data_IF_973169374132
#
_entry.id   IF_973169374132
#
_cell.length_a   1.000
_cell.length_b   1.000
_cell.length_c   1.000
_cell.angle_alpha   90.00
_cell.angle_beta   90.00
_cell.angle_gamma   90.00
#
_symmetry.space_group_name_H-M   'P 1'
#
loop_
_entity.id
_entity.type
_entity.pdbx_description
1 polymer ?
#
# COMPACT_ATOMS: atom_id res chain seq x y z
N UNK A 1 -16.64 26.82 7.39
CA UNK A 1 -16.00 27.90 8.22
C UNK A 1 -14.55 27.72 7.77
N UNK A 2 -13.71 29.01 7.97
CA UNK A 2 -12.19 28.77 7.48
C UNK A 2 -11.52 28.19 8.81
N UNK A 3 -10.72 27.51 8.45
CA UNK A 3 -10.28 26.45 9.38
C UNK A 3 -8.30 27.15 9.12
N UNK A 4 -7.90 26.99 10.59
CA UNK A 4 -6.49 27.43 10.38
C UNK A 4 -5.47 26.21 9.51
N UNK A 5 -4.53 27.15 8.87
CA UNK A 5 -3.79 26.25 8.25
C UNK A 5 -3.15 25.03 8.85
N UNK A 6 -2.63 25.25 10.07
CA UNK A 6 -1.79 24.51 10.76
C UNK A 6 -3.32 22.94 11.10
N UNK A 7 -4.53 23.53 11.20
CA UNK A 7 -5.12 22.29 11.35
C UNK A 7 -5.76 21.73 9.81
N UNK A 8 -5.35 21.93 9.11
CA UNK A 8 -5.47 21.27 7.87
C UNK A 8 -4.22 20.28 7.57
N UNK A 9 -2.65 21.24 7.41
CA UNK A 9 -1.88 20.67 7.39
C UNK A 9 -1.67 19.30 8.01
N UNK A 10 -1.99 19.53 9.18
CA UNK A 10 -1.81 18.33 10.23
C UNK A 10 -2.36 17.13 9.78
N UNK A 11 -3.87 16.98 8.93
CA UNK A 11 -4.47 16.04 8.46
C UNK A 11 -4.48 15.71 6.81
N UNK A 12 -4.08 16.77 6.08
CA UNK A 12 -3.84 16.58 4.76
C UNK A 12 -2.38 16.06 4.36
N UNK A 13 -1.86 15.03 4.23
CA UNK A 13 -0.62 14.61 3.92
C UNK A 13 -0.13 14.45 2.90
N UNK A 14 1.17 13.86 2.68
CA UNK A 14 1.42 13.74 1.18
C UNK A 14 0.80 13.03 0.34
N UNK A 15 0.23 12.43 0.26
CA UNK A 15 -0.93 11.07 -0.51
C UNK A 15 -2.27 10.77 -0.21
N UNK A 16 -2.80 11.53 0.89
CA UNK A 16 -3.86 11.15 1.15
C UNK A 16 -4.53 12.35 2.82
N UNK A 17 -5.62 12.20 2.76
CA UNK A 17 -6.60 12.92 3.96
C UNK A 17 -6.46 11.58 5.35
N UNK A 18 -5.67 12.36 6.41
CA UNK A 18 -5.87 11.55 7.43
C UNK A 18 -5.88 11.79 9.39
N UNK A 19 -6.15 11.68 10.27
CA UNK A 19 -6.41 12.24 11.60
C UNK A 19 -7.16 11.17 12.50
N UNK A 20 -7.48 11.85 13.77
CA UNK A 20 -8.02 11.08 15.08
C UNK A 20 -9.30 11.87 14.79
N UNK A 21 -10.55 11.32 15.10
CA UNK A 21 -12.14 11.47 14.93
C UNK A 21 -12.31 12.31 15.81
N UNK A 22 -13.13 13.49 15.81
CA UNK A 22 -13.68 14.57 16.63
C UNK A 22 -12.82 15.04 17.20
N UNK A 23 -11.00 15.32 16.77
CA UNK A 23 -10.19 15.88 16.54
C UNK A 23 -9.60 16.28 16.03
N UNK A 24 -9.55 15.94 15.14
CA UNK A 24 -8.81 16.03 13.31
C UNK A 24 -9.54 16.51 12.70
N UNK A 25 -10.24 15.31 12.16
CA UNK A 25 -11.24 14.77 11.49
C UNK A 25 -12.51 15.01 11.65
N UNK A 26 -13.97 15.39 11.48
CA UNK A 26 -14.83 15.15 11.50
C UNK A 26 -16.04 15.38 10.33
N UNK A 27 -17.29 15.55 10.25
CA UNK A 27 -18.12 15.38 8.87
C UNK A 27 -18.19 16.48 8.89
N UNK A 28 -17.99 17.69 9.51
CA UNK A 28 -17.90 19.05 8.24
C UNK A 28 -16.95 19.40 7.83
N UNK A 29 -16.18 18.87 8.31
CA UNK A 29 -13.95 18.74 7.38
C UNK A 29 -14.49 18.11 6.07
N UNK A 30 -15.40 16.94 6.10
CA UNK A 30 -15.08 15.82 5.12
C UNK A 30 -16.29 16.49 4.01
N UNK A 31 -17.23 17.32 4.34
CA UNK A 31 -18.25 17.73 3.45
C UNK A 31 -17.22 18.48 2.88
N UNK A 32 -16.18 19.67 3.79
CA UNK A 32 -15.77 20.46 3.26
C UNK A 32 -14.77 19.81 1.58
N UNK A 33 -13.89 18.43 1.85
CA UNK A 33 -12.98 18.42 1.09
C UNK A 33 -13.73 17.54 -0.08
N UNK A 34 -14.81 16.69 0.14
CA UNK A 34 -15.45 16.51 -0.93
C UNK A 34 -16.50 17.68 -1.98
N UNK A 35 -16.49 18.79 -1.20
CA UNK A 35 -17.01 19.50 -1.93
C UNK A 35 -15.46 20.54 -2.79
N UNK A 36 -14.61 20.53 -2.35
CA UNK A 36 -13.34 20.96 -2.56
C UNK A 36 -13.04 19.86 -3.91
N UNK A 37 -12.89 18.53 -3.84
CA UNK A 37 -12.80 17.27 -5.01
C UNK A 37 -13.68 17.29 -5.95
N UNK A 38 -14.99 18.05 -5.68
CA UNK A 38 -15.92 18.20 -6.83
C UNK A 38 -15.21 18.90 -7.49
N UNK A 39 -14.76 20.69 -7.05
CA UNK A 39 -14.82 21.38 -8.39
C UNK A 39 -12.95 21.19 -8.20
N UNK A 40 -12.22 20.70 -8.13
CA UNK A 40 -10.97 19.75 -8.82
C UNK A 40 -11.28 19.44 -9.82
N UNK A 41 -12.38 18.17 -9.67
CA UNK A 41 -12.69 17.73 -10.70
C UNK A 41 -13.50 18.20 -11.62
N UNK A 42 -14.19 18.94 -11.64
CA UNK A 42 -14.80 19.89 -12.35
C UNK A 42 -14.32 20.74 -13.60
N UNK A 43 -13.26 21.42 -12.61
CA UNK A 43 -12.23 22.07 -13.56
C UNK A 43 -10.76 21.75 -14.27
N UNK A 44 -10.84 20.31 -14.01
CA UNK A 44 -10.05 19.51 -14.94
C UNK A 44 -10.99 18.68 -16.32
N UNK A 45 -12.17 18.65 -16.41
CA UNK A 45 -12.93 18.43 -17.58
C UNK A 45 -12.94 19.17 -18.81
N UNK A 46 -12.41 18.63 -19.97
CA UNK A 46 -12.17 19.00 -20.74
C UNK A 46 -13.60 19.06 -21.39
N UNK A 47 -14.15 20.91 -21.47
CA UNK A 47 -15.46 21.06 -22.00
C UNK A 47 -15.66 20.56 -23.76
N UNK A 48 -14.27 20.25 -24.36
CA UNK A 48 -14.34 20.39 -25.69
C UNK A 48 -14.69 18.52 -26.42
N UNK A 49 -14.56 17.43 -25.40
CA UNK A 49 -14.53 16.50 -25.19
C UNK A 49 -16.50 16.61 -25.34
N UNK A 50 -16.99 15.78 -26.27
CA UNK A 50 -18.39 15.22 -26.65
C UNK A 50 -19.24 14.16 -25.12
N UNK A 51 -18.83 14.20 -24.32
CA UNK A 51 -18.69 13.58 -22.86
C UNK A 51 -20.23 14.02 -22.27
N UNK A 52 -21.30 13.18 -23.16
CA UNK A 52 -22.03 13.39 -22.35
C UNK A 52 -22.64 12.92 -21.49
N UNK A 53 -21.57 12.35 -20.68
CA UNK A 53 -21.85 11.78 -19.34
C UNK A 53 -21.59 12.20 -18.44
N UNK A 54 -22.44 12.80 -17.61
CA UNK A 54 -22.80 13.17 -16.05
C UNK A 54 -21.17 13.54 -15.41
N UNK A 55 -20.75 13.72 -14.55
CA UNK A 55 -19.45 14.09 -14.10
C UNK A 55 -20.01 13.55 -12.75
N UNK A 56 -19.08 12.15 -12.66
CA UNK A 56 -19.61 11.61 -10.67
C UNK A 56 -18.49 11.05 -10.29
N UNK A 57 -18.61 10.81 -8.88
CA UNK A 57 -17.88 9.89 -7.91
C UNK A 57 -17.80 8.89 -7.34
N UNK A 58 -17.21 7.80 -7.62
CA UNK A 58 -17.74 6.64 -6.66
C UNK A 58 -16.96 6.80 -5.40
N UNK A 59 -17.34 6.53 -4.74
CA UNK A 59 -17.37 6.36 -2.92
C UNK A 59 -17.46 4.88 -2.00
N UNK A 60 -16.63 4.39 -1.62
CA UNK A 60 -15.91 3.20 -1.20
C UNK A 60 -15.88 3.22 0.36
N UNK A 61 -15.80 2.62 0.98
CA UNK A 61 -15.62 2.43 2.58
C UNK A 61 -14.91 1.16 3.02
N UNK A 62 -14.37 1.60 4.39
CA UNK A 62 -13.94 0.25 5.15
C UNK A 62 -15.04 -0.12 5.97
N UNK A 63 -14.88 -1.17 7.24
CA UNK A 63 -15.66 -1.54 8.28
C UNK A 63 -15.26 -0.60 9.62
N UNK A 64 -15.05 0.19 9.42
CA UNK A 64 -14.85 0.95 10.82
C UNK A 64 -16.36 1.78 10.94
N UNK A 65 -16.45 2.42 12.13
CA UNK A 65 -17.75 3.15 12.93
C UNK A 65 -18.09 3.89 12.37
N UNK A 66 -17.18 4.93 11.85
CA UNK A 66 -17.09 5.89 11.57
C UNK A 66 -16.63 6.44 10.13
N UNK A 67 -16.61 5.37 9.31
CA UNK A 67 -16.58 5.52 7.80
C UNK A 67 -18.14 5.45 7.01
N UNK A 68 -18.99 5.33 8.05
CA UNK A 68 -20.13 5.01 6.94
C UNK A 68 -20.68 6.86 7.25
N UNK A 69 -20.44 7.95 8.57
CA UNK A 69 -21.08 9.07 8.27
C UNK A 69 -20.07 10.27 7.44
N UNK A 70 -18.76 9.47 7.65
CA UNK A 70 -17.88 10.48 7.13
C UNK A 70 -18.14 10.51 5.45
N UNK A 71 -18.16 8.89 5.00
CA UNK A 71 -18.76 8.62 3.92
C UNK A 71 -19.67 9.35 3.07
N UNK A 72 -20.66 9.53 4.23
CA UNK A 72 -22.29 10.07 3.60
C UNK A 72 -21.77 11.58 3.84
N UNK A 73 -20.97 12.27 4.52
CA UNK A 73 -20.97 14.01 4.37
C UNK A 73 -19.60 14.48 3.56
N UNK A 74 -18.97 13.13 2.99
CA UNK A 74 -18.21 13.51 1.59
C UNK A 74 -18.94 13.60 0.43
N UNK A 75 -20.17 12.48 0.73
CA UNK A 75 -21.32 12.53 -0.51
C UNK A 75 -21.88 13.95 -0.50
N UNK A 76 -22.51 14.09 0.43
CA UNK A 76 -23.11 15.45 0.52
C UNK A 76 -22.30 16.43 0.08
N UNK A 77 -21.38 16.99 0.11
CA UNK A 77 -20.31 17.54 -0.39
C UNK A 77 -20.10 17.96 -1.76
N UNK A 78 -20.11 16.58 -2.21
CA UNK A 78 -19.87 16.20 -3.86
C UNK A 78 -20.81 16.44 -4.14
N UNK A 79 -22.18 15.96 -3.93
CA UNK A 79 -23.60 16.43 -4.44
C UNK A 79 -23.71 18.00 -4.77
N UNK A 80 -23.49 18.57 -3.44
CA UNK A 80 -23.57 19.81 -3.27
C UNK A 80 -23.09 20.88 -4.53
N UNK A 81 -22.05 20.55 -5.36
CA UNK A 81 -21.57 20.97 -6.08
C UNK A 81 -21.68 20.52 -7.84
N UNK A 82 -22.67 19.56 -7.55
CA UNK A 82 -23.34 19.26 -8.73
C UNK A 82 -22.80 18.02 -9.49
N UNK A 83 -22.41 17.34 -8.35
CA UNK A 83 -21.40 15.95 -8.95
C UNK A 83 -22.11 14.85 -8.70
N UNK A 84 -22.23 13.91 -9.23
CA UNK A 84 -23.22 12.13 -8.96
C UNK A 84 -21.99 11.22 -8.12
N UNK A 85 -22.77 10.84 -7.29
CA UNK A 85 -22.02 10.20 -6.81
C UNK A 85 -22.75 8.59 -6.64
N UNK A 86 -21.30 7.89 -6.56
CA UNK A 86 -22.26 6.17 -6.48
C UNK A 86 -21.33 5.63 -5.60
N UNK A 87 -22.54 5.26 -4.87
CA UNK A 87 -22.08 4.69 -3.13
C UNK A 87 -21.79 3.04 -3.71
N UNK A 88 -20.62 2.58 -3.51
CA UNK A 88 -20.13 0.91 -3.52
C UNK A 88 -20.23 0.14 -2.15
N UNK A 89 -20.69 1.01 -1.50
CA UNK A 89 -20.79 0.45 0.18
C UNK A 89 -19.38 0.21 0.67
N UNK A 90 -19.40 -0.86 1.24
CA UNK A 90 -18.31 -1.88 1.93
C UNK A 90 -17.15 -1.44 1.04
N UNK A 91 -15.90 -1.88 1.09
CA UNK A 91 -15.10 -2.00 -0.11
C UNK A 91 -13.67 -2.37 0.54
N UNK A 92 -12.40 -3.27 -0.27
CA UNK A 92 -11.23 -2.79 -0.34
C UNK A 92 -10.92 -1.52 -1.23
N UNK A 93 -9.88 -1.01 -0.27
CA UNK A 93 -9.30 0.07 -1.26
C UNK A 93 -8.87 -0.57 -2.73
N UNK A 94 -8.57 -1.40 -2.94
CA UNK A 94 -8.23 -1.74 -4.48
C UNK A 94 -9.45 -1.96 -4.98
N UNK A 95 -10.51 -2.40 -4.50
CA UNK A 95 -12.24 -2.83 -4.52
C UNK A 95 -12.43 -1.21 -5.01
N UNK A 96 -11.95 -0.17 -4.74
CA UNK A 96 -11.90 1.22 -4.76
C UNK A 96 -11.98 1.62 -6.39
N UNK A 97 -10.13 0.97 -6.44
CA UNK A 97 -9.90 1.16 -7.49
C UNK A 97 -10.40 0.81 -8.68
N UNK A 98 -10.72 -0.44 -8.24
CA UNK A 98 -11.04 -1.42 -9.72
C UNK A 98 -12.21 -0.24 -9.92
N UNK A 99 -13.55 -0.15 -9.23
CA UNK A 99 -14.65 0.16 -9.51
C UNK A 99 -14.57 2.09 -10.27
N UNK A 100 -13.59 2.81 -9.81
CA UNK A 100 -13.17 3.72 -10.51
C UNK A 100 -12.73 3.61 -11.93
N UNK A 101 -11.35 2.47 -11.83
CA UNK A 101 -11.21 2.22 -13.65
C UNK A 101 -12.34 1.54 -14.38
N UNK A 102 -13.51 0.93 -13.81
CA UNK A 102 -14.62 0.37 -14.39
C UNK A 102 -15.56 1.49 -14.77
N UNK A 103 -15.71 2.27 -14.06
CA UNK A 103 -17.03 3.44 -14.50
C UNK A 103 -15.72 4.53 -14.78
N UNK A 104 -14.95 4.49 -15.08
CA UNK A 104 -13.69 5.27 -15.13
C UNK A 104 -14.35 7.11 -14.79
N UNK A 105 -14.10 6.73 -13.53
CA UNK A 105 -14.44 7.96 -12.77
C UNK A 105 -13.27 7.99 -11.61
N UNK A 106 -13.54 9.61 -11.29
CA UNK A 106 -12.61 9.84 -9.81
C UNK A 106 -13.47 9.01 -8.29
N UNK A 107 -12.64 8.62 -7.38
CA UNK A 107 -13.18 7.81 -6.13
C UNK A 107 -12.67 8.36 -4.76
N UNK A 108 -13.25 8.17 -3.96
CA UNK A 108 -13.26 8.62 -2.63
C UNK A 108 -12.50 6.90 -1.73
N UNK A 109 -11.60 6.66 -1.42
CA UNK A 109 -12.09 5.46 -0.22
C UNK A 109 -11.90 6.33 1.25
N UNK A 110 -13.13 5.98 2.00
CA UNK A 110 -13.20 5.81 3.32
C UNK A 110 -12.07 4.82 4.47
N UNK A 111 -11.01 5.28 4.91
CA UNK A 111 -9.94 4.40 5.61
C UNK A 111 -9.01 5.10 6.31
N UNK A 112 -8.73 4.43 7.67
CA UNK A 112 -7.29 4.65 8.23
C UNK A 112 -5.76 3.89 7.91
N UNK A 113 -6.49 2.82 6.78
CA UNK A 113 -5.61 1.70 6.11
C UNK A 113 -5.26 0.83 7.49
N UNK A 114 -4.60 0.76 8.36
CA UNK A 114 -4.02 -0.06 9.23
C UNK A 114 -3.81 0.66 10.74
N UNK A 115 -3.65 2.26 10.70
CA UNK A 115 -4.01 2.58 11.71
C UNK A 115 -4.90 2.57 12.80
N UNK A 116 -4.81 2.54 14.30
CA UNK A 116 -5.70 2.33 15.04
C UNK A 116 -7.19 2.47 14.87
N UNK A 117 -7.77 2.45 16.16
CA UNK A 117 -9.55 2.53 15.66
C UNK A 117 -9.93 4.11 15.40
N UNK A 118 -9.13 4.60 16.68
CA UNK A 118 -9.58 6.26 16.64
C UNK A 118 -8.95 6.93 15.72
N UNK A 119 -8.65 6.63 14.01
CA UNK A 119 -8.45 6.86 12.95
C UNK A 119 -9.17 7.00 11.89
N UNK A 120 -9.41 7.90 11.10
CA UNK A 120 -10.38 7.81 10.09
C UNK A 120 -9.29 8.13 8.90
N UNK A 121 -9.48 8.30 7.37
CA UNK A 121 -9.33 8.91 6.53
C UNK A 121 -9.95 8.57 5.46
N UNK A 122 -9.30 9.65 3.92
CA UNK A 122 -10.01 9.76 2.59
C UNK A 122 -8.92 9.70 1.56
N UNK A 123 -8.40 7.86 1.16
CA UNK A 123 -7.61 7.89 -0.07
C UNK A 123 -8.38 8.51 -1.28
N UNK A 124 -8.05 9.77 -2.40
CA UNK A 124 -8.79 10.01 -3.49
C UNK A 124 -7.73 9.95 -4.63
N UNK A 125 -8.84 9.32 -5.59
CA UNK A 125 -7.76 9.01 -7.51
C UNK A 125 -8.93 9.54 -8.07
N UNK A 126 -7.98 9.82 -9.29
CA UNK A 126 -9.30 10.58 -10.44
C UNK A 126 -9.43 9.53 -10.97
N UNK A 127 -10.00 9.40 -11.97
CA UNK A 127 -10.68 8.13 -13.15
C UNK A 127 -9.87 7.36 -13.63
N UNK A 128 -10.01 6.34 -13.36
CA UNK A 128 -8.75 4.43 -13.47
C UNK A 128 -7.33 5.32 -12.11
N UNK A 129 -8.18 5.29 -11.33
CA UNK A 129 -7.84 5.05 -10.05
C UNK A 129 -6.52 5.83 -10.28
N UNK A 130 -6.04 7.21 -10.83
CA UNK A 130 -5.13 7.80 -11.09
C UNK A 130 -4.81 8.78 -9.48
N UNK A 131 -3.38 8.65 -9.00
CA UNK A 131 -3.35 9.34 -7.51
C UNK A 131 -4.09 10.79 -7.40
N UNK A 132 -4.32 10.96 -6.32
CA UNK A 132 -4.28 12.74 -5.56
C UNK A 132 -3.87 12.79 -4.69
N UNK A 133 -2.24 13.52 -5.30
CA UNK A 133 -1.21 13.86 -3.51
C UNK A 133 -0.88 15.02 -3.62
N UNK A 134 0.31 15.84 -2.96
CA UNK A 134 0.11 17.03 -2.92
C UNK A 134 0.46 17.82 -3.80
N UNK A 135 1.07 17.23 -4.82
CA UNK A 135 1.67 17.99 -6.62
C UNK A 135 0.28 17.80 -7.21
N UNK A 136 -0.15 16.91 -7.22
CA UNK A 136 -1.48 16.54 -7.94
C UNK A 136 -2.87 16.94 -7.48
N UNK A 137 -3.52 17.41 -6.76
CA UNK A 137 -4.94 17.81 -6.07
C UNK A 137 -4.80 18.24 -4.19
N UNK A 138 -4.14 17.63 -3.57
CA UNK A 138 -4.13 17.78 -2.12
C UNK A 138 -3.90 19.03 -2.01
N UNK A 139 -2.97 20.11 -2.38
CA UNK A 139 -2.59 21.61 -2.04
C UNK A 139 -3.64 22.21 -2.74
N UNK A 140 -4.43 22.17 -3.27
CA UNK A 140 -5.51 23.22 -3.96
C UNK A 140 -6.62 22.72 -3.45
N UNK A 141 -6.97 21.34 -2.37
CA UNK A 141 -7.66 21.07 -1.27
C UNK A 141 -7.79 21.95 -0.27
N UNK A 142 -6.48 21.72 0.14
CA UNK A 142 -5.87 22.50 1.59
C UNK A 142 -6.63 24.22 1.11
N UNK A 143 -5.56 24.21 0.44
CA UNK A 143 -6.01 25.81 -0.03
C UNK A 143 -7.81 25.84 -0.05
N UNK A 144 -8.21 25.58 -0.52
CA UNK A 144 -9.79 25.53 -0.38
C UNK A 144 -10.27 25.81 1.16
N UNK A 145 -9.76 24.75 1.77
CA UNK A 145 -10.17 24.37 3.40
C UNK A 145 -10.13 25.27 3.97
N UNK A 146 -8.61 25.79 4.02
CA UNK A 146 -8.33 26.87 4.22
C UNK A 146 -9.11 28.48 4.13
N UNK A 147 -9.19 28.90 2.78
CA UNK A 147 -10.16 29.78 2.40
C UNK A 147 -11.01 30.00 2.72
N UNK A 148 -11.73 28.88 2.85
CA UNK A 148 -13.40 28.54 2.19
C UNK A 148 -13.88 27.67 1.28
N UNK A 149 -14.21 26.67 1.03
CA UNK A 149 -14.64 26.32 -0.25
C UNK A 149 -15.51 27.08 -0.94
N UNK A 150 -15.86 27.45 -2.34
CA UNK A 150 -16.96 28.55 -3.06
C UNK A 150 -18.03 27.08 -3.15
N UNK A 151 -19.12 27.92 -3.11
CA UNK A 151 -20.49 27.34 -3.22
C UNK A 151 -21.19 27.26 -4.79
N UNK A 152 -21.91 26.31 -4.69
CA UNK A 152 -22.23 25.88 -6.28
C UNK A 152 -24.04 26.34 -6.44
N UNK A 153 -24.00 27.41 -7.23
CA UNK A 153 -25.83 27.70 -7.23
C UNK A 153 -26.43 27.13 -7.77
N UNK A 154 -26.11 25.60 -8.86
CA UNK A 154 -26.91 24.89 -9.86
C UNK A 154 -27.33 23.73 -8.75
N UNK A 155 -28.14 22.94 -9.95
CA UNK A 155 -28.73 21.54 -8.91
C UNK A 155 -27.68 20.60 -8.39
N UNK A 156 -28.05 20.32 -6.96
CA UNK A 156 -27.26 19.44 -6.64
C UNK A 156 -27.48 17.79 -7.82
N UNK A 157 -25.98 17.13 -7.18
CA UNK A 157 -26.17 15.78 -8.10
C UNK A 157 -26.60 15.07 -6.88
N UNK A 158 -27.04 13.49 -8.29
CA UNK A 158 -27.50 12.60 -7.29
C UNK A 158 -26.53 11.15 -7.05
N UNK A 159 -27.57 10.89 -5.85
CA UNK A 159 -26.68 9.32 -5.51
C UNK A 159 -27.26 8.26 -5.87
N UNK A 160 -26.30 7.22 -6.86
CA UNK A 160 -26.32 6.26 -7.06
C UNK A 160 -25.77 4.80 -5.99
N UNK A 161 -26.21 3.70 -6.08
CA UNK A 161 -26.01 2.66 -5.36
C UNK A 161 -24.89 1.68 -6.40
N UNK A 162 -24.53 0.92 -6.39
CA UNK A 162 -23.74 0.12 -6.71
C UNK A 162 -23.01 -1.35 -6.21
N UNK A 163 -22.93 -2.44 -6.33
CA UNK A 163 -21.92 -3.55 -5.46
C UNK A 163 -21.64 -3.99 -6.94
N UNK A 164 -20.10 -4.01 -6.88
CA UNK A 164 -19.28 -4.11 -7.52
C UNK A 164 -18.37 -5.62 -7.23
N UNK A 165 -18.71 -5.91 -6.04
CA UNK A 165 -18.05 -7.10 -5.06
C UNK A 165 -17.74 -8.11 -6.30
N UNK A 166 -18.22 -8.68 -6.86
CA UNK A 166 -18.69 -9.74 -7.37
C UNK A 166 -17.28 -9.32 -8.90
N UNK A 167 -17.72 -8.28 -9.19
CA UNK A 167 -17.04 -7.75 -10.89
C UNK A 167 -15.36 -7.67 -10.67
N UNK A 168 -15.55 -7.03 -9.40
CA UNK A 168 -14.20 -7.16 -8.70
C UNK A 168 -13.29 -8.67 -8.36
N UNK A 169 -13.99 -9.34 -8.06
CA UNK A 169 -13.46 -10.63 -8.51
C UNK A 169 -13.55 -11.70 -9.48
N UNK A 170 -13.98 -11.38 -10.58
CA UNK A 170 -14.44 -11.95 -12.33
C UNK A 170 -12.86 -11.01 -12.41
N UNK A 171 -13.05 -9.81 -12.19
CA UNK A 171 -11.75 -9.03 -12.86
C UNK A 171 -10.21 -9.23 -12.59
N UNK A 172 -10.07 -9.79 -11.51
CA UNK A 172 -8.82 -10.08 -10.40
C UNK A 172 -8.83 -11.77 -11.11
N UNK A 173 -9.16 -12.85 -11.34
CA UNK A 173 -9.61 -14.30 -11.38
C UNK A 173 -9.13 -14.44 -13.28
N UNK A 174 -9.59 -12.66 -14.03
CA UNK A 174 -9.15 -12.88 -15.42
C UNK A 174 -7.40 -12.31 -15.43
N UNK A 175 -6.97 -11.80 -14.69
CA UNK A 175 -5.58 -11.39 -14.65
C UNK A 175 -4.80 -11.53 -14.75
N UNK A 176 -5.26 -13.09 -13.52
CA UNK A 176 -3.94 -14.43 -12.86
C UNK A 176 -5.24 -15.58 -12.92
N UNK A 177 -5.16 -15.95 -13.53
CA UNK A 177 -6.00 -17.54 -13.84
C UNK A 177 -5.24 -18.76 -12.94
N UNK A 178 -5.42 -19.52 -12.19
CA UNK A 178 -5.23 -20.47 -11.35
C UNK A 178 -5.60 -21.79 -11.90
N UNK A 179 -6.17 -21.86 -13.43
CA UNK A 179 -6.96 -23.46 -13.85
C UNK A 179 -5.56 -24.40 -14.30
N UNK A 180 -5.79 -25.28 -13.81
CA UNK A 180 -4.78 -26.75 -14.05
C UNK A 180 -3.91 -26.88 -12.71
N UNK A 181 -3.81 -26.12 -11.50
CA UNK A 181 -3.66 -26.14 -10.09
C UNK A 181 -3.42 -26.98 -9.32
N UNK A 182 -2.39 -27.64 -8.45
CA UNK A 182 -2.35 -28.21 -7.40
C UNK A 182 -3.72 -27.40 -6.22
N UNK A 183 -4.43 -28.63 -6.00
CA UNK A 183 -5.32 -28.11 -4.82
C UNK A 183 -4.54 -27.15 -3.56
N UNK A 184 -5.07 -26.51 -3.42
CA UNK A 184 -4.07 -25.14 -2.06
C UNK A 184 -5.18 -25.32 -0.94
N UNK A 185 -4.56 -25.77 0.52
CA UNK A 185 -5.38 -24.45 1.67
C UNK A 185 -4.59 -23.74 2.37
N UNK A 186 -5.52 -22.73 2.28
CA UNK A 186 -5.17 -21.45 1.90
C UNK A 186 -5.29 -20.60 3.22
N UNK A 187 -4.41 -20.21 4.68
CA UNK A 187 -4.62 -19.63 5.62
C UNK A 187 -5.11 -18.26 5.33
N UNK A 188 -5.89 -17.03 5.63
CA UNK A 188 -6.31 -16.20 5.31
C UNK A 188 -6.58 -15.19 6.46
N UNK A 189 -5.97 -14.29 7.12
CA UNK A 189 -6.22 -13.28 8.15
C UNK A 189 -6.25 -11.97 7.35
N UNK A 190 -7.49 -12.03 7.97
CA UNK A 190 -8.17 -10.86 7.85
C UNK A 190 -7.98 -9.90 8.21
N UNK A 191 -7.73 -9.50 10.18
CA UNK A 191 -7.41 -8.81 11.22
C UNK A 191 -8.89 -8.50 11.51
N UNK A 192 -9.81 -8.97 11.18
CA UNK A 192 -11.36 -7.60 11.29
C UNK A 192 -10.82 -7.05 10.34
N UNK A 193 -10.81 -6.61 9.28
CA UNK A 193 -10.16 -5.58 7.90
C UNK A 193 -11.16 -6.25 6.65
N UNK A 194 -11.13 -5.32 5.85
CA UNK A 194 -11.90 -5.97 4.56
C UNK A 194 -11.42 -7.31 3.58
N UNK A 195 -10.22 -7.52 3.91
CA UNK A 195 -10.13 -9.04 3.71
C UNK A 195 -11.07 -10.19 4.11
N UNK A 196 -11.47 -10.02 5.15
CA UNK A 196 -12.75 -10.49 5.15
C UNK A 196 -14.13 -10.42 4.27
N UNK A 197 -14.25 -9.22 3.73
CA UNK A 197 -15.30 -9.33 2.92
C UNK A 197 -14.99 -9.71 1.41
N UNK A 198 -13.65 -9.00 0.94
CA UNK A 198 -13.09 -9.29 -0.30
C UNK A 198 -12.66 -10.66 -0.58
N UNK A 199 -12.11 -11.87 0.34
CA UNK A 199 -11.26 -12.73 0.11
C UNK A 199 -12.34 -13.82 -0.24
N UNK A 200 -13.49 -14.14 0.44
CA UNK A 200 -14.69 -15.15 -0.23
C UNK A 200 -15.10 -14.69 -1.29
N UNK A 201 -15.17 -13.34 -2.17
CA UNK A 201 -15.64 -13.54 -3.06
C UNK A 201 -14.48 -13.67 -4.53
N UNK A 202 -12.80 -13.44 -4.22
CA UNK A 202 -11.59 -13.83 -5.03
C UNK A 202 -11.46 -15.25 -4.54
N UNK A 203 -11.19 -15.62 -3.74
CA UNK A 203 -10.45 -16.90 -3.70
C UNK A 203 -11.75 -18.57 -3.57
N UNK A 204 -12.50 -17.33 -2.62
CA UNK A 204 -13.67 -18.64 -2.50
C UNK A 204 -14.57 -19.20 -3.65
N UNK A 205 -14.57 -18.67 -4.46
CA UNK A 205 -14.78 -19.17 -5.99
C UNK A 205 -14.29 -20.01 -6.87
N UNK A 206 -12.80 -19.59 -6.11
CA UNK A 206 -11.54 -21.00 -7.11
C UNK A 206 -12.06 -22.25 -6.85
N UNK A 207 -12.28 -22.98 -7.01
CA UNK A 207 -12.87 -24.93 -6.73
C UNK A 207 -11.66 -25.46 -6.13
N UNK A 208 -10.50 -25.35 -6.55
CA UNK A 208 -8.79 -25.73 -6.03
C UNK A 208 -8.37 -25.03 -5.08
N UNK A 209 -8.87 -24.00 -4.43
CA UNK A 209 -8.78 -23.38 -2.79
C UNK A 209 -9.79 -23.88 -1.72
N UNK A 210 -9.24 -24.29 -0.97
CA UNK A 210 -9.47 -24.73 0.64
C UNK A 210 -9.42 -23.73 1.19
N UNK A 211 -10.50 -22.26 1.47
CA UNK A 211 -9.92 -21.73 2.18
C UNK A 211 -10.42 -21.67 3.76
N UNK A 212 -9.06 -21.19 4.46
CA UNK A 212 -9.44 -21.26 6.12
C UNK A 212 -9.17 -19.99 6.75
N UNK A 213 -10.60 -18.93 7.05
CA UNK A 213 -10.49 -17.99 7.34
C UNK A 213 -10.16 -17.68 9.26
N UNK A 214 -9.46 -16.95 9.51
CA UNK A 214 -9.42 -16.18 10.51
C UNK A 214 -9.25 -14.60 10.22
N UNK A 215 -9.72 -14.56 11.50
CA UNK A 215 -10.78 -13.04 12.20
C UNK A 215 -11.48 -12.00 10.59
N UNK A 216 -12.34 -12.90 9.99
CA UNK A 216 -13.12 -12.21 8.92
C UNK A 216 -14.26 -11.24 9.32
N UNK A 217 -14.63 -11.56 10.71
CA UNK A 217 -15.88 -11.20 10.81
C UNK A 217 -15.46 -9.60 10.88
N UNK A 218 -15.96 -8.38 10.17
CA UNK A 218 -15.67 -6.97 10.08
C UNK A 218 -16.10 -6.30 11.57
N UNK A 219 -14.80 -6.05 12.04
CA UNK A 219 -15.02 -5.15 13.26
C UNK A 219 -14.06 -4.12 13.04
N UNK A 220 -14.10 -2.94 13.37
CA UNK A 220 -13.72 -1.86 13.05
C UNK A 220 -12.70 -1.21 14.95
N UNK A 221 -13.05 -2.10 15.64
CA UNK A 221 -12.12 -2.44 16.69
C UNK A 221 -11.41 -2.94 16.53
N UNK A 222 -11.01 -3.55 15.85
CA UNK A 222 -9.60 -4.49 16.00
C UNK A 222 -9.26 -5.37 16.85
N UNK A 223 -10.36 -6.44 17.48
CA UNK A 223 -10.78 -7.19 19.15
C UNK A 223 -9.70 -8.13 19.24
N UNK A 224 -9.08 -8.90 18.21
CA UNK A 224 -8.06 -9.54 17.84
C UNK A 224 -6.26 -9.33 17.98
N UNK A 225 -5.65 -8.43 17.03
CA UNK A 225 -4.30 -7.63 17.01
C UNK A 225 -4.67 -6.39 15.73
N UNK A 226 -4.26 -5.59 15.95
CA UNK A 226 -4.30 -4.43 14.71
C UNK A 226 -3.79 -4.90 13.23
N UNK A 227 -4.54 -4.38 12.35
CA UNK A 227 -4.63 -5.06 11.02
C UNK A 227 -3.25 -4.31 10.45
N UNK A 228 -2.23 -4.20 10.99
CA UNK A 228 -0.71 -4.15 10.65
C UNK A 228 0.43 -5.20 10.51
N UNK A 229 0.42 -5.94 9.53
CA UNK A 229 0.89 -7.28 9.22
C UNK A 229 2.54 -6.89 8.98
N UNK A 230 2.64 -5.73 9.13
CA UNK A 230 4.59 -5.29 8.93
C UNK A 230 5.06 -5.35 10.19
N UNK A 231 3.98 -5.44 11.17
CA UNK A 231 4.60 -5.85 12.50
C UNK A 231 4.66 -7.14 12.59
N UNK A 232 5.95 -7.78 13.24
CA UNK A 232 5.95 -9.05 12.97
C UNK A 232 4.92 -9.80 14.69
N UNK A 233 4.92 -8.94 15.65
CA UNK A 233 3.69 -9.61 16.11
C UNK A 233 2.23 -9.97 15.87
N UNK A 234 1.99 -9.14 14.43
CA UNK A 234 0.39 -9.31 14.27
C UNK A 234 0.60 -10.55 13.31
N UNK A 235 1.31 -11.13 13.10
CA UNK A 235 1.85 -12.37 12.23
C UNK A 235 1.51 -13.20 12.89
N UNK A 236 1.45 -13.82 14.21
CA UNK A 236 2.13 -14.27 15.26
C UNK A 236 0.79 -15.35 15.24
N UNK A 237 -0.42 -15.07 15.17
CA UNK A 237 -1.93 -15.66 15.17
C UNK A 237 -1.89 -16.45 13.65
N UNK A 238 -1.63 -16.08 12.73
CA UNK A 238 -1.53 -16.31 11.54
C UNK A 238 -0.48 -17.60 11.20
N UNK A 239 0.65 -17.44 11.50
CA UNK A 239 1.66 -18.03 11.67
C UNK A 239 1.51 -19.81 12.33
N UNK A 240 0.92 -19.05 13.71
CA UNK A 240 0.31 -20.58 14.06
C UNK A 240 -1.13 -21.27 13.52
N UNK A 241 -1.66 -20.73 12.89
CA UNK A 241 -3.11 -20.67 12.43
C UNK A 241 -2.47 -21.89 11.43
N UNK A 242 -2.10 -21.22 9.99
CA UNK A 242 -0.86 -22.47 9.10
C UNK A 242 -0.97 -23.61 9.48
N UNK A 243 0.06 -23.76 10.58
CA UNK A 243 0.29 -25.10 11.13
C UNK A 243 -0.65 -25.75 11.59
N UNK A 244 -1.81 -25.25 12.04
CA UNK A 244 -2.61 -25.64 12.89
C UNK A 244 -3.96 -25.90 11.90
N UNK A 245 -3.92 -25.40 10.55
CA UNK A 245 -4.62 -25.68 9.27
C UNK A 245 -4.05 -26.89 8.34
N UNK A 246 -2.85 -26.84 8.71
CA UNK A 246 -1.97 -28.02 7.71
C UNK A 246 -2.26 -26.63 6.34
N UNK A 247 -2.22 -25.52 6.26
CA UNK A 247 -2.02 -24.83 5.16
C UNK A 247 -0.30 -24.78 4.46
N UNK A 248 -0.97 -24.77 2.99
CA UNK A 248 0.15 -24.73 1.57
C UNK A 248 0.73 -22.92 1.87
N UNK A 249 0.09 -21.90 2.28
CA UNK A 249 0.36 -21.01 2.53
C UNK A 249 -0.39 -19.98 3.28
N UNK A 250 0.35 -19.22 3.97
CA UNK A 250 -0.75 -18.25 5.11
C UNK A 250 -0.84 -16.73 4.12
N UNK A 251 -1.86 -16.03 4.25
CA UNK A 251 -1.79 -14.31 3.74
C UNK A 251 -2.85 -13.91 4.78
N UNK A 252 -1.72 -12.38 5.09
CA UNK A 252 -2.07 -11.79 6.09
C UNK A 252 -2.54 -10.28 5.39
N UNK A 253 -3.70 -9.80 5.69
CA UNK A 253 -3.72 -8.13 4.61
C UNK A 253 -3.90 -7.03 6.09
N UNK A 254 -3.72 -5.77 5.55
CA UNK A 254 -3.94 -4.77 6.02
C UNK A 254 -4.97 -4.74 6.37
N UNK A 255 -5.66 -3.42 7.48
CA UNK A 255 -7.14 -2.89 7.15
C UNK A 255 -8.01 -2.71 6.33
N UNK A 256 -6.99 -2.39 4.96
CA UNK A 256 -7.96 -1.91 4.02
C UNK A 256 -7.67 -2.71 2.50
N UNK A 257 -6.61 -3.74 2.98
CA UNK A 257 -6.56 -5.28 2.22
C UNK A 257 -5.81 -4.37 0.86
N UNK A 258 -5.23 -3.47 1.06
CA UNK A 258 -4.28 -3.13 -0.20
C UNK A 258 -2.81 -3.78 -0.59
N UNK A 259 -2.56 -4.31 0.76
CA UNK A 259 -1.38 -4.64 1.57
C UNK A 259 -1.11 -6.45 1.54
N UNK A 260 -0.75 -7.04 0.78
CA UNK A 260 -0.56 -8.83 1.38
C UNK A 260 0.89 -9.46 1.68
N UNK A 261 0.85 -9.91 3.12
CA UNK A 261 1.91 -10.32 3.42
C UNK A 261 1.76 -11.74 3.42
N UNK A 262 2.88 -12.68 3.56
CA UNK A 262 3.42 -14.44 3.05
C UNK A 262 3.83 -14.71 4.11
N UNK A 263 3.15 -16.14 4.63
CA UNK A 263 3.79 -16.94 5.54
C UNK A 263 3.39 -17.90 4.96
N UNK A 264 4.81 -18.87 4.67
CA UNK A 264 5.18 -20.34 4.25
C UNK A 264 4.64 -21.38 5.33
N UNK A 265 4.29 -22.12 4.42
CA UNK A 265 3.87 -23.39 5.05
C UNK A 265 4.94 -23.95 6.48
N UNK A 266 6.06 -23.31 7.27
CA UNK A 266 6.71 -23.53 8.35
C UNK A 266 5.56 -22.12 9.60
N UNK A 267 5.22 -21.65 8.99
CA UNK A 267 4.61 -20.58 9.76
C UNK A 267 5.46 -19.34 9.68
N UNK A 268 6.80 -19.41 8.46
CA UNK A 268 7.58 -18.48 8.32
C UNK A 268 7.38 -17.20 7.41
N UNK A 269 7.26 -16.35 8.01
CA UNK A 269 6.98 -14.81 6.82
C UNK A 269 8.07 -14.79 5.55
N UNK A 270 7.44 -14.45 4.37
CA UNK A 270 8.01 -14.52 3.17
C UNK A 270 8.04 -12.91 3.15
N UNK A 271 9.56 -12.61 2.57
CA UNK A 271 10.08 -11.36 2.35
C UNK A 271 9.31 -10.39 1.32
N UNK A 272 8.63 -9.56 1.85
CA UNK A 272 7.78 -8.56 0.14
C UNK A 272 8.95 -8.02 -0.78
N UNK A 273 10.20 -8.66 -0.55
CA UNK A 273 11.04 -8.47 -1.68
C UNK A 273 10.82 -9.73 -2.53
N UNK A 274 11.19 -10.73 -1.95
CA UNK A 274 10.66 -12.56 -2.40
C UNK A 274 9.12 -12.17 -3.29
N UNK A 275 7.92 -11.74 -2.91
CA UNK A 275 7.39 -11.44 -3.33
C UNK A 275 7.35 -10.83 -4.58
N UNK A 276 7.47 -9.40 -4.45
CA UNK A 276 7.95 -8.79 -5.52
C UNK A 276 9.09 -9.51 -6.49
N UNK A 277 9.70 -9.96 -6.63
CA UNK A 277 10.54 -10.96 -7.33
C UNK A 277 9.81 -11.96 -7.87
N UNK A 278 9.04 -12.80 -7.11
CA UNK A 278 8.35 -13.60 -7.87
C UNK A 278 6.96 -13.13 -8.81
N UNK A 279 6.50 -11.84 -8.50
CA UNK A 279 5.16 -11.44 -9.29
C UNK A 279 5.97 -11.03 -10.51
N UNK A 280 7.18 -9.88 -10.39
CA UNK A 280 8.07 -9.34 -11.50
C UNK A 280 8.62 -10.84 -12.63
N UNK A 281 8.94 -11.80 -12.07
CA UNK A 281 9.67 -12.68 -12.94
C UNK A 281 7.82 -13.36 -14.12
N UNK A 282 6.99 -13.50 -12.88
CA UNK A 282 5.57 -13.89 -13.80
C UNK A 282 5.03 -12.68 -14.85
N UNK A 283 4.91 -11.89 -13.98
CA UNK A 283 5.00 -10.44 -15.25
C UNK A 283 6.10 -10.44 -16.56
N UNK A 284 7.07 -10.62 -16.35
CA UNK A 284 8.56 -10.78 -17.47
C UNK A 284 7.72 -11.82 -18.26
N UNK A 285 7.54 -12.92 -18.11
CA UNK A 285 7.18 -14.42 -18.50
C UNK A 285 6.13 -13.59 -19.52
N UNK A 286 4.88 -13.00 -19.06
CA UNK A 286 3.87 -12.52 -19.93
C UNK A 286 4.44 -11.26 -21.03
N UNK A 287 5.38 -10.63 -20.62
CA UNK A 287 5.53 -8.76 -21.08
C UNK A 287 7.17 -9.13 -20.79
N UNK A 288 8.10 -10.01 -22.34
CA UNK A 288 9.82 -9.88 -22.16
C UNK A 288 10.01 -8.43 -22.20
N UNK A 289 11.01 -7.66 -21.45
CA UNK A 289 11.87 -6.59 -21.63
C UNK A 289 11.21 -5.38 -20.75
N UNK A 290 9.82 -6.19 -19.81
CA UNK A 290 9.09 -4.86 -19.17
C UNK A 290 9.75 -4.26 -18.00
N UNK A 291 9.33 -2.76 -17.77
CA UNK A 291 10.03 -2.56 -16.65
C UNK A 291 9.32 -2.73 -15.59
N UNK A 292 10.17 -3.15 -14.32
CA UNK A 292 9.79 -3.18 -13.30
C UNK A 292 9.98 -2.18 -12.32
N UNK A 293 9.37 -1.54 -11.21
CA UNK A 293 9.60 -0.65 -10.27
C UNK A 293 10.00 -1.51 -8.84
N UNK A 294 10.87 -0.83 -8.15
CA UNK A 294 11.25 -1.14 -7.18
C UNK A 294 11.98 -0.35 -6.51
N UNK A 295 11.03 -0.03 -4.63
CA UNK A 295 11.86 0.53 -3.59
C UNK A 295 12.90 0.83 -3.61
N UNK A 296 13.67 1.43 -2.80
CA UNK A 296 15.32 1.63 -2.85
C UNK A 296 15.56 0.93 -1.54
N UNK A 297 14.64 0.42 -0.85
CA UNK A 297 15.34 -0.39 -0.19
C UNK A 297 14.51 -1.62 0.30
N UNK A 298 13.96 -2.08 -0.72
CA UNK A 298 13.70 -3.45 -1.21
C UNK A 298 15.05 -3.94 -1.27
N UNK A 299 14.99 -5.70 -1.16
CA UNK A 299 16.87 -6.14 -1.15
C UNK A 299 17.11 -6.21 -2.50
N UNK A 300 18.73 -5.94 -2.43
CA UNK A 300 19.35 -6.32 -3.88
C UNK A 300 18.94 -7.21 -4.97
N UNK A 301 18.59 -8.47 -4.20
CA UNK A 301 17.89 -9.60 -4.81
C UNK A 301 16.57 -9.20 -5.85
N UNK A 302 15.75 -8.34 -5.89
CA UNK A 302 15.07 -7.76 -6.87
C UNK A 302 15.42 -7.52 -8.03
N UNK A 303 16.46 -6.31 -8.11
CA UNK A 303 16.69 -5.28 -9.53
C UNK A 303 17.53 -6.52 -9.79
N UNK A 304 18.31 -7.41 -9.14
CA UNK A 304 19.38 -8.64 -9.88
C UNK A 304 18.91 -9.52 -10.57
N UNK A 305 17.68 -10.34 -10.42
CA UNK A 305 16.31 -10.90 -10.79
C UNK A 305 15.68 -10.79 -11.67
N UNK A 306 15.25 -8.98 -11.43
CA UNK A 306 14.79 -8.18 -13.18
C UNK A 306 15.64 -8.74 -14.22
N UNK A 307 16.60 -8.06 -13.63
CA UNK A 307 17.69 -8.38 -14.88
C UNK A 307 18.10 -9.86 -15.69
N UNK A 308 18.13 -10.97 -14.52
CA UNK A 308 18.06 -12.12 -15.39
C UNK A 308 17.37 -12.44 -15.59
N UNK A 309 15.67 -12.10 -15.51
CA UNK A 309 14.46 -12.53 -16.27
C UNK A 309 14.48 -11.80 -17.37
N UNK A 310 15.17 -11.02 -17.86
CA UNK A 310 15.39 -9.91 -19.15
C UNK A 310 14.42 -8.66 -18.70
N UNK A 311 14.32 -8.10 -17.95
CA UNK A 311 13.21 -7.02 -17.43
C UNK A 311 14.59 -5.92 -17.05
N UNK A 312 13.92 -4.67 -17.02
CA UNK A 312 14.79 -3.13 -16.80
C UNK A 312 14.28 -2.90 -15.28
N UNK A 313 15.24 -3.20 -14.06
CA UNK A 313 14.61 -2.29 -12.77
C UNK A 313 14.79 -1.07 -12.94
N UNK A 314 13.87 -0.31 -12.51
CA UNK A 314 13.82 1.09 -12.09
C UNK A 314 13.72 1.37 -10.64
N UNK A 315 14.89 2.13 -10.28
CA UNK A 315 14.30 2.37 -8.64
C UNK A 315 13.60 3.39 -8.34
N UNK A 316 12.64 3.36 -7.20
CA UNK A 316 11.95 4.63 -6.70
C UNK A 316 12.10 4.63 -5.02
N UNK A 317 11.84 6.56 -4.53
CA UNK A 317 11.95 6.62 -3.41
C UNK A 317 10.79 5.78 -2.67
N UNK A 318 10.31 5.81 -1.50
CA UNK A 318 9.32 5.21 -0.48
C UNK A 318 8.18 6.08 -0.32
N UNK A 319 7.08 5.32 -1.14
CA UNK A 319 5.33 6.20 -0.88
C UNK A 319 5.27 5.46 -2.44
N UNK A 320 3.69 5.09 -1.97
CA UNK A 320 2.60 4.84 -3.22
C UNK A 320 2.44 5.93 -4.43
N UNK A 321 2.38 7.16 -4.02
CA UNK A 321 2.25 8.12 -5.18
C UNK A 321 3.91 8.06 -6.08
N UNK A 322 4.84 8.10 -5.84
CA UNK A 322 6.07 8.21 -6.57
C UNK A 322 5.93 6.72 -7.57
N UNK A 323 5.69 5.53 -6.89
CA UNK A 323 5.38 4.31 -8.02
C UNK A 323 4.55 4.43 -8.77
N UNK A 324 3.27 5.27 -8.54
CA UNK A 324 2.52 5.16 -9.99
C UNK A 324 2.95 6.23 -10.49
N UNK A 325 3.37 7.40 -10.17
CA UNK A 325 4.02 8.11 -11.04
C UNK A 325 4.60 8.22 -12.29
N UNK A 326 5.62 7.03 -11.52
CA UNK A 326 7.04 6.10 -12.40
C UNK A 326 6.69 4.70 -13.44
N UNK A 327 4.86 4.31 -12.87
CA UNK A 327 4.62 3.57 -13.53
C UNK A 327 3.78 4.29 -14.61
N UNK A 328 3.61 5.56 -14.55
CA UNK A 328 2.66 6.54 -15.91
C UNK A 328 4.18 6.62 -17.06
N UNK A 329 5.33 7.29 -16.50
CA UNK A 329 6.36 7.50 -17.38
C UNK A 329 6.61 6.74 -17.77
N UNK A 330 7.37 6.00 -16.96
CA UNK A 330 7.90 4.57 -17.31
C UNK A 330 7.10 3.13 -18.55
N UNK A 331 6.06 3.15 -18.50
CA UNK A 331 5.22 2.00 -18.65
C UNK A 331 5.44 1.10 -17.73
N UNK A 332 6.36 1.04 -16.72
CA UNK A 332 6.50 -0.35 -15.85
C UNK A 332 5.12 -0.96 -15.59
N UNK A 333 5.24 -2.53 -15.90
CA UNK A 333 4.22 -3.50 -16.12
C UNK A 333 4.01 -3.92 -14.24
N UNK A 334 4.64 -3.68 -13.83
CA UNK A 334 4.72 -3.94 -12.64
C UNK A 334 5.65 -2.59 -11.38
N UNK A 335 5.16 -2.84 -10.01
CA UNK A 335 6.11 -2.19 -9.29
C UNK A 335 5.63 -3.08 -7.61
N UNK A 336 6.81 -3.23 -7.16
CA UNK A 336 6.71 -3.55 -5.59
C UNK A 336 7.80 -2.42 -4.44
N UNK A 337 7.19 -2.78 -3.12
CA UNK A 337 7.67 -2.32 -2.19
C UNK A 337 7.57 -2.99 -0.84
N UNK A 338 8.65 -2.93 -0.23
CA UNK A 338 9.37 -3.39 1.47
C UNK A 338 7.79 -3.02 1.64
N UNK A 339 7.21 -2.39 1.87
CA UNK A 339 6.02 -2.36 2.57
C UNK A 339 5.01 -3.25 2.23
N UNK A 340 5.06 -4.46 1.45
CA UNK A 340 3.95 -5.17 0.55
C UNK A 340 2.80 -4.60 0.22
N UNK A 341 3.06 -3.37 -0.97
CA UNK A 341 2.09 -2.51 -2.01
C UNK A 341 2.82 -2.91 -3.08
N UNK A 342 1.67 -4.05 -4.05
CA UNK A 342 2.13 -4.34 -5.36
C UNK A 342 1.13 -3.83 -6.33
N UNK A 343 1.80 -3.35 -7.28
CA UNK A 343 1.22 -1.84 -8.56
C UNK A 343 1.46 -3.29 -9.54
N UNK A 344 -0.17 -3.07 -10.49
CA UNK A 344 -0.12 -3.79 -11.47
C UNK A 344 -0.72 -2.86 -12.84
N UNK A 345 -0.24 -2.58 -13.65
CA UNK A 345 -0.33 -2.13 -15.18
C UNK A 345 -1.90 -2.06 -15.72
N UNK A 346 -1.79 -3.08 -15.65
CA UNK A 346 -3.21 -4.25 -15.94
C UNK A 346 -4.46 -3.90 -15.04
N UNK A 347 -4.47 -3.38 -13.63
CA UNK A 347 -4.67 -2.92 -12.92
C UNK A 347 -5.01 -1.00 -12.82
N UNK A 348 -4.44 -0.90 -13.66
CA UNK A 348 -4.92 1.04 -13.84
C UNK A 348 -3.25 0.96 -13.14
N UNK A 349 -2.36 0.67 -13.07
CA UNK A 349 -0.86 0.94 -12.03
C UNK A 349 -1.39 1.18 -10.89
N UNK A 350 -2.54 1.16 -10.51
CA UNK A 350 -2.76 0.93 -8.94
C UNK A 350 -2.67 -0.39 -7.86
N UNK A 351 -2.69 -0.63 -6.84
CA UNK A 351 -1.99 -1.31 -5.92
C UNK A 351 -2.71 -2.21 -5.67
N UNK A 352 -2.82 -3.89 -5.81
CA UNK A 352 -3.66 -4.78 -4.87
C UNK A 352 -2.82 -6.17 -4.39
N UNK A 353 -3.07 -6.09 -3.19
CA UNK A 353 -2.74 -7.03 -2.23
C UNK A 353 -3.32 -8.41 -2.82
N UNK A 354 -5.16 -8.21 -2.78
CA UNK A 354 -5.34 -9.47 -3.60
C UNK A 354 -4.79 -9.87 -4.99
N UNK A 355 -4.49 -9.13 -5.88
CA UNK A 355 -3.78 -9.81 -7.09
C UNK A 355 -2.38 -10.18 -6.90
N UNK A 356 -1.43 -9.74 -6.27
CA UNK A 356 -0.17 -10.24 -5.88
C UNK A 356 -0.11 -11.56 -5.02
N UNK A 357 -1.48 -11.59 -4.33
CA UNK A 357 -1.86 -13.04 -3.68
C UNK A 357 -2.04 -14.29 -5.23
N UNK A 358 -3.10 -13.69 -5.49
CA UNK A 358 -3.14 -14.56 -6.74
C UNK A 358 -2.12 -14.94 -7.55
N UNK A 359 -1.31 -14.23 -7.58
CA UNK A 359 0.09 -14.23 -8.46
C UNK A 359 0.84 -15.78 -7.32
N UNK A 360 1.14 -15.22 -6.28
CA UNK A 360 1.54 -16.25 -5.12
C UNK A 360 1.28 -17.88 -5.38
N UNK A 361 -0.11 -17.90 -5.08
CA UNK A 361 -1.39 -18.73 -4.97
C UNK A 361 -0.93 -19.38 -6.72
N UNK A 362 -1.15 -18.54 -7.65
CA UNK A 362 -0.73 -19.64 -8.84
C UNK A 362 0.71 -20.12 -9.43
N UNK A 363 1.99 -19.31 -8.90
CA UNK A 363 3.28 -19.89 -8.50
C UNK A 363 3.28 -20.56 -8.12
N UNK A 364 2.54 -21.08 -6.67
CA UNK A 364 3.06 -22.06 -5.60
C UNK A 364 1.84 -23.12 -6.48
N UNK A 365 0.99 -23.25 -7.23
CA UNK A 365 0.04 -23.87 -7.58
C UNK A 365 0.51 -24.75 -8.57
N UNK A 366 1.60 -24.37 -9.46
CA UNK A 366 1.72 -24.68 -10.75
C UNK A 366 3.10 -25.97 -10.66
N UNK A 367 3.59 -26.64 -9.47
CA UNK A 367 4.47 -26.71 -9.20
C UNK A 367 4.73 -27.85 -7.88
N UNK A 368 5.15 -28.50 -7.66
CA UNK A 368 4.79 -29.54 -6.40
C UNK A 368 5.71 -29.38 -5.10
N UNK A 369 6.74 -28.03 -5.19
CA UNK A 369 7.53 -27.61 -4.09
C UNK A 369 6.75 -26.86 -2.84
N UNK A 370 7.18 -27.42 -1.41
CA UNK A 370 6.46 -26.65 -0.34
C UNK A 370 6.67 -24.81 -0.87
N UNK A 371 6.04 -23.86 -0.24
CA UNK A 371 6.28 -22.45 -0.25
C UNK A 371 7.56 -21.66 0.09
N UNK A 372 8.07 -22.39 1.04
CA UNK A 372 9.02 -22.47 1.36
C UNK A 372 10.50 -22.24 0.52
N UNK A 373 9.88 -23.49 -0.18
CA UNK A 373 11.22 -23.92 -1.13
C UNK A 373 11.15 -23.29 -1.86
N UNK A 374 10.27 -23.24 -2.53
CA UNK A 374 10.08 -22.09 -3.95
C UNK A 374 10.24 -20.41 -3.73
N UNK A 375 10.33 -20.30 -2.43
CA UNK A 375 10.52 -18.30 -2.31
C UNK A 375 12.14 -18.41 -1.88
N UNK A 376 12.60 -19.68 -1.82
CA UNK A 376 14.12 -19.50 -1.46
C UNK A 376 15.13 -19.06 -2.60
N UNK A 377 14.50 -19.54 -3.49
CA UNK A 377 14.84 -18.79 -5.05
C UNK A 377 14.96 -17.26 -5.40
N UNK A 378 14.15 -16.87 -4.41
CA UNK A 378 14.36 -15.40 -4.47
C UNK A 378 14.54 -14.67 -3.34
N UNK A 379 15.25 -15.27 -2.15
CA UNK A 379 15.61 -14.95 -0.64
C UNK A 379 16.99 -14.97 -0.61
N UNK A 380 18.02 -14.46 -1.88
CA UNK A 380 19.10 -14.10 -1.66
C UNK A 380 19.89 -13.59 -0.43
N UNK A 381 19.20 -12.78 0.23
CA UNK A 381 20.45 -11.59 0.98
C UNK A 381 19.25 -11.76 2.06
N UNK A 382 20.17 -11.55 3.57
CA UNK A 382 19.04 -11.62 4.69
C UNK A 382 19.21 -10.02 5.60
N UNK A 383 17.84 -9.57 5.96
CA UNK A 383 17.42 -8.35 6.01
C UNK A 383 17.14 -8.17 7.57
N UNK A 384 17.54 -7.18 8.04
CA UNK A 384 17.37 -6.33 9.39
C UNK A 384 15.83 -6.24 9.78
N UNK A 385 15.09 -6.42 8.49
CA UNK A 385 13.55 -5.28 8.61
C UNK A 385 14.29 -3.76 9.22
N UNK A 386 13.14 -3.29 9.61
CA UNK A 386 13.47 -1.80 9.94
C UNK A 386 13.41 -1.85 11.12
N UNK A 387 14.46 -1.02 11.96
CA UNK A 387 15.15 -0.50 13.04
C UNK A 387 14.75 1.34 13.07
N UNK A 388 14.12 1.34 14.41
CA UNK A 388 13.88 2.92 14.47
C UNK A 388 14.58 3.44 15.43
N UNK A 389 15.15 4.15 15.82
CA UNK A 389 15.94 4.81 16.77
C UNK A 389 15.05 6.38 16.93
N UNK A 390 14.88 6.86 18.20
CA UNK A 390 14.58 7.93 18.71
C UNK A 390 15.97 8.90 18.94
N UNK A 391 15.97 9.53 17.86
CA UNK A 391 17.08 10.63 18.15
C UNK A 391 16.56 12.06 18.45
N UNK A 392 17.54 12.81 18.74
CA UNK A 392 17.22 14.57 18.70
C UNK A 392 17.81 15.05 17.73
N UNK A 393 18.90 14.84 17.21
CA UNK A 393 19.68 15.20 16.32
C UNK A 393 20.46 13.85 15.20
N UNK A 394 19.56 13.74 14.09
CA UNK A 394 19.51 12.93 12.97
C UNK A 394 20.55 13.10 11.97
N UNK A 395 20.79 14.03 11.76
CA UNK A 395 22.20 14.00 11.15
C UNK A 395 23.52 14.34 11.35
N UNK A 396 23.63 14.51 12.87
CA UNK A 396 24.45 14.34 13.79
C UNK A 396 24.96 12.80 13.55
N UNK A 397 23.86 11.87 13.78
CA UNK A 397 23.99 10.57 13.71
C UNK A 397 24.61 9.70 12.91
N UNK A 398 24.14 10.50 11.28
CA UNK A 398 24.36 10.09 10.36
C UNK A 398 25.77 10.17 10.08
N UNK A 399 26.12 11.42 10.03
CA UNK A 399 27.51 11.98 9.98
C UNK A 399 28.06 10.72 10.87
N UNK A 400 28.38 10.79 11.80
CA UNK A 400 28.93 9.74 12.86
C UNK A 400 29.31 8.59 12.19
N UNK A 401 27.98 8.04 11.91
CA UNK A 401 28.15 6.20 11.17
C UNK A 401 28.83 6.37 10.14
N UNK A 402 28.35 7.51 9.02
CA UNK A 402 29.50 7.48 7.57
C UNK A 402 30.66 7.44 7.87
N UNK A 403 31.46 8.86 8.94
CA UNK A 403 32.80 8.78 9.25
C UNK A 403 33.48 7.25 9.61
N UNK A 404 32.57 6.78 11.27
CA UNK A 404 33.12 5.03 11.09
C UNK A 404 33.44 4.42 9.72
N UNK A 405 32.16 4.50 9.17
CA UNK A 405 32.51 3.66 8.12
C UNK A 405 33.55 3.95 6.95
N UNK A 406 33.66 5.34 6.49
CA UNK A 406 35.15 5.78 5.94
C UNK A 406 35.55 5.00 4.84
N UNK A 407 36.85 4.19 4.74
CA UNK A 407 37.19 3.75 2.81
C UNK A 407 36.96 2.35 2.87
N UNK A 408 35.45 1.96 4.03
CA UNK A 408 34.78 0.61 4.15
C UNK A 408 33.75 1.28 2.94
N UNK A 409 33.33 2.39 2.80
CA UNK A 409 31.99 2.91 1.33
C UNK A 409 32.36 3.10 0.31
N UNK A 410 31.71 2.04 -0.82
CA UNK A 410 31.78 1.75 -2.06
C UNK A 410 31.04 2.82 -2.88
N UNK A 411 30.04 3.61 -2.48
CA UNK A 411 29.43 3.98 -2.79
C UNK A 411 28.28 4.82 -1.68
N UNK A 412 27.67 5.81 -2.33
CA UNK A 412 26.93 6.91 -1.14
C UNK A 412 25.63 6.93 -2.28
N UNK A 413 24.44 6.93 -1.77
CA UNK A 413 23.30 7.31 -2.89
C UNK A 413 22.45 8.26 -1.69
N UNK A 414 22.02 9.27 -1.95
CA UNK A 414 21.26 10.31 -1.30
C UNK A 414 19.85 10.40 -2.19
N UNK A 415 18.93 9.12 -2.32
CA UNK A 415 17.92 9.34 -2.93
C UNK A 415 16.71 9.54 -2.01
N UNK A 416 16.68 8.75 -0.88
CA UNK A 416 15.52 9.05 0.27
C UNK A 416 16.86 8.49 1.53
N UNK A 417 17.23 10.05 2.57
CA UNK A 417 18.32 9.20 3.48
C UNK A 417 19.43 9.15 2.86
N UNK A 418 20.11 8.44 3.31
CA UNK A 418 21.58 8.07 3.19
C UNK A 418 21.53 6.45 3.07
N UNK A 419 21.82 6.18 1.27
CA UNK A 419 22.31 4.66 1.34
C UNK A 419 23.51 4.26 0.83
N UNK A 420 24.35 3.25 1.63
CA UNK A 420 25.65 3.02 2.29
C UNK A 420 25.51 1.89 1.38
N UNK A 421 26.56 1.17 0.41
CA UNK A 421 26.88 0.30 -0.29
C UNK A 421 28.04 0.18 0.44
N UNK A 422 28.85 -0.89 1.09
CA UNK A 422 30.11 -1.34 1.65
C UNK A 422 30.58 -2.06 1.33
N UNK A 423 30.28 -2.72 0.23
CA UNK A 423 31.03 -4.24 -0.86
C UNK A 423 30.47 -5.22 -0.39
N UNK A 424 30.80 -6.56 -1.30
CA UNK A 424 30.47 -7.86 -0.69
C UNK A 424 28.80 -8.25 -0.42
N UNK A 425 28.26 -7.83 -1.34
CA UNK A 425 26.73 -7.73 -0.87
C UNK A 425 25.69 -7.00 0.26
N UNK A 426 26.69 -6.14 0.73
CA UNK A 426 25.86 -5.43 2.38
C UNK A 426 26.04 -4.22 2.12
N UNK A 427 25.01 -3.94 2.65
CA UNK A 427 24.36 -2.11 2.10
C UNK A 427 23.77 -2.13 3.38
N UNK A 428 22.84 -0.42 3.94
CA UNK A 428 22.57 0.04 4.76
C UNK A 428 21.53 1.17 4.07
N UNK A 429 20.68 1.42 4.61
CA UNK A 429 19.74 3.19 4.54
C UNK A 429 19.48 3.21 5.97
N UNK A 430 19.71 4.65 6.07
CA UNK A 430 19.25 5.65 7.67
C UNK A 430 18.44 6.46 6.85
N UNK A 431 17.34 6.76 7.11
CA UNK A 431 16.23 7.95 6.89
C UNK A 431 15.79 8.22 7.56
N UNK A 432 15.59 9.88 7.73
CA UNK A 432 14.11 10.22 8.38
C UNK A 432 12.73 9.90 8.39
N UNK A 433 12.24 9.67 9.55
CA UNK A 433 10.73 9.60 9.51
C UNK A 433 10.14 10.97 9.11
N UNK A 434 9.41 10.92 7.91
CA UNK A 434 8.28 12.06 7.32
C UNK A 434 7.60 12.82 9.00
N UNK A 435 7.22 11.79 9.88
CA UNK A 435 6.04 11.93 10.70
C UNK A 435 6.14 12.30 12.14
N UNK A 436 7.77 11.51 12.21
CA UNK A 436 8.30 11.24 13.80
C UNK A 436 9.61 11.76 14.11
N UNK A 437 10.09 11.82 14.75
CA UNK A 437 11.81 12.16 15.28
C UNK A 437 11.97 10.78 15.28
N UNK A 438 12.19 10.12 14.29
CA UNK A 438 12.67 8.62 14.12
C UNK A 438 14.01 8.87 13.12
N UNK A 439 14.95 7.99 13.13
CA UNK A 439 16.30 7.81 12.05
C UNK A 439 15.97 6.27 12.15
N UNK A 440 15.57 6.01 10.49
CA UNK A 440 15.35 4.58 10.58
C UNK A 440 16.19 3.91 9.61
N UNK A 441 16.77 2.68 10.04
CA UNK A 441 17.45 1.71 9.87
C UNK A 441 17.56 0.72 8.81
N UNK A 442 17.85 0.47 7.27
CA UNK A 442 17.65 -0.74 6.83
C UNK A 442 18.89 -1.30 6.80
N UNK A 443 19.27 -2.52 7.14
CA UNK A 443 20.72 -3.28 6.56
C UNK A 443 20.42 -4.40 5.89
N UNK A 444 21.19 -5.04 4.72
CA UNK A 444 20.72 -6.11 4.28
C UNK A 444 22.71 -6.26 4.00
N UNK A 445 22.78 -8.18 3.94
CA UNK A 445 23.96 -8.80 3.80
C UNK A 445 23.63 -10.34 3.24
N UNK A 446 24.69 -10.70 3.14
CA UNK A 446 24.86 -12.32 2.72
C UNK A 446 24.17 -13.36 3.60
N UNK A 447 24.59 -12.56 4.83
CA UNK A 447 23.96 -13.24 6.36
C UNK A 447 23.52 -13.09 7.11
N UNK A 448 22.56 -13.73 8.39
CA UNK A 448 22.51 -13.32 9.57
C UNK A 448 23.19 -12.40 10.27
N UNK A 449 24.31 -12.89 10.24
CA UNK A 449 25.78 -12.64 11.50
C UNK A 449 25.92 -11.85 10.41
N UNK A 450 26.53 -11.42 9.60
CA UNK A 450 26.93 -9.74 8.73
C UNK A 450 25.96 -8.59 8.66
N UNK A 451 24.35 -9.01 8.93
CA UNK A 451 23.23 -8.41 9.25
C UNK A 451 23.64 -7.89 10.68
N UNK A 452 24.08 -8.41 11.38
CA UNK A 452 23.79 -8.36 13.19
C UNK A 452 24.82 -7.44 13.34
N UNK A 453 25.67 -8.11 12.48
CA UNK A 453 27.00 -7.19 13.22
C UNK A 453 27.57 -5.55 12.39
N UNK A 454 26.25 -5.44 11.27
CA UNK A 454 26.30 -3.79 11.33
C UNK A 454 25.40 -3.74 12.05
N UNK A 455 24.01 -3.90 12.07
CA UNK A 455 23.26 -3.22 12.81
C UNK A 455 23.74 -3.16 14.27
N UNK A 456 24.71 -3.94 14.93
CA UNK A 456 25.14 -3.67 16.19
C UNK A 456 26.40 -2.14 15.91
N UNK A 457 27.25 -2.20 15.14
CA UNK A 457 27.68 -1.22 15.17
C UNK A 457 27.32 -0.13 14.95
N UNK A 458 26.30 0.11 14.20
CA UNK A 458 25.61 1.66 13.97
C UNK A 458 24.50 1.65 14.96
N UNK A 459 24.12 0.63 15.54
CA UNK A 459 23.57 1.52 17.28
C UNK A 459 24.37 1.79 18.42
N UNK A 460 25.03 1.45 17.79
CA UNK A 460 26.16 1.55 19.11
C UNK A 460 26.74 2.98 18.92
N UNK A 461 26.87 3.42 17.56
CA UNK A 461 27.03 4.84 17.21
C UNK A 461 25.94 5.88 17.21
N UNK A 462 24.84 5.40 16.67
CA UNK A 462 23.62 6.28 17.26
C UNK A 462 23.52 6.41 18.74
N UNK A 463 23.26 5.49 19.31
CA UNK A 463 23.11 5.42 20.80
C UNK A 463 24.51 6.38 21.92
N UNK A 464 25.62 6.27 20.65
CA UNK A 464 26.52 6.98 21.38
C UNK A 464 26.52 7.98 21.20
N UNK A 465 26.31 8.65 19.88
CA UNK A 465 26.24 10.35 19.70
C UNK A 465 24.90 10.90 20.08
N UNK A 466 23.79 10.07 19.90
CA UNK A 466 22.21 10.70 20.62
C UNK A 466 22.93 11.51 22.73
N UNK A 467 23.84 10.04 23.20
CA UNK A 467 24.13 10.69 24.57
C UNK A 467 24.99 11.79 24.78
N UNK A 468 25.68 12.11 23.84
CA UNK A 468 26.57 13.01 23.63
C UNK A 468 25.80 14.62 23.61
N UNK A 469 24.48 14.28 23.05
CA UNK A 469 23.90 15.36 22.56
C UNK A 469 22.62 15.79 23.20
#
# INVERSE_FOLDING_TARGET
>A
MARSADAVHAVIKAYDVRGLLGEQIDESFVFDVGSSFARLIKAERDDSAESSRALRVVVGRDMRDSSPSLAQAFTDGVTAQGVDVVQIGLASTDQLYFASGLLDCPGAMFTASHNPAAYNGIKLCRAGAKPVGKDTGLSVISGELIDGVPGYDGPAGTVTERDVLAEYGDFLRSLVQLSGARPLRVAVDAGNGMAGHTTPAVLGAIPSITLAPLYFELDGNFPNHEANPLDAENLRDLQAFVAAESADIGLAFDGDADRCFVVDERGRAVSPSAVTALVARRELEREIGGTIIHNLITSRAVPELVVEYGGTPVRSRVGHSFIKALMAETGAIFGGEHSAHYYFRDFWGADSGMLAALHVLAALSEQDRPLSDLMSDYERYAASGEINFRVSNAGACVDEVLKSFGTQIVSIDHLDGVTVDIGAGTWFNLRTSNTEPLLRLNVEARTDEDVAAVVARISDLVDRTEAAT
#
